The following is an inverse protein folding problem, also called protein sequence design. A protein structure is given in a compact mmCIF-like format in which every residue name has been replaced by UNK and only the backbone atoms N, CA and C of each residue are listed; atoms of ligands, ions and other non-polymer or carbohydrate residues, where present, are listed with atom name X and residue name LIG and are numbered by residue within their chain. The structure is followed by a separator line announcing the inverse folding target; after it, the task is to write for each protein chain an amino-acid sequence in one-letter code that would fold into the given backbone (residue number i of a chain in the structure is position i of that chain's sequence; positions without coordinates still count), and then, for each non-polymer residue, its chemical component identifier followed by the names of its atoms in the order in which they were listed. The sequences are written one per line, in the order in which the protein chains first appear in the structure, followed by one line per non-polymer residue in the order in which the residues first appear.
data_IF_763529238367
#
_entry.id   IF_763529238367
#
_cell.length_a   1.000
_cell.length_b   1.000
_cell.length_c   1.000
_cell.angle_alpha   90.00
_cell.angle_beta   90.00
_cell.angle_gamma   90.00
#
_symmetry.space_group_name_H-M   'P 1'
#
loop_
_entity.id
_entity.type
_entity.pdbx_description
1 polymer ?
#
# COMPACT_ATOMS: atom_id res chain seq x y z
N UNK A 1 -19.09 -18.52 -23.47
CA UNK A 1 -18.58 -17.00 -22.72
C UNK A 1 -17.22 -17.96 -22.26
N UNK A 2 -16.12 -17.35 -22.06
CA UNK A 2 -14.36 -17.80 -22.12
C UNK A 2 -14.38 -17.57 -20.55
N UNK A 3 -14.06 -18.79 -19.68
CA UNK A 3 -14.04 -19.02 -18.30
C UNK A 3 -12.98 -18.32 -18.54
N UNK A 4 -11.87 -18.22 -19.15
CA UNK A 4 -10.79 -18.03 -18.71
C UNK A 4 -10.36 -16.09 -18.86
N UNK A 5 -11.19 -15.61 -19.56
CA UNK A 5 -11.48 -14.00 -19.69
C UNK A 5 -11.77 -13.47 -18.98
N UNK A 6 -12.71 -14.28 -17.98
CA UNK A 6 -14.02 -13.59 -17.09
C UNK A 6 -13.26 -14.31 -15.91
N UNK A 7 -12.48 -15.23 -15.41
CA UNK A 7 -11.87 -15.47 -14.34
C UNK A 7 -9.95 -14.37 -14.35
N UNK A 8 -9.63 -14.22 -15.41
CA UNK A 8 -8.23 -13.12 -15.49
C UNK A 8 -8.96 -11.67 -15.21
N UNK A 9 -9.77 -11.35 -15.87
CA UNK A 9 -10.60 -9.97 -15.49
C UNK A 9 -10.38 -9.75 -14.24
N UNK A 10 -11.70 -10.57 -13.23
CA UNK A 10 -11.38 -10.66 -11.72
C UNK A 10 -10.70 -10.60 -11.14
N UNK A 11 -9.27 -11.68 -11.19
CA UNK A 11 -8.19 -11.86 -10.99
C UNK A 11 -7.71 -10.46 -11.05
N UNK A 12 -7.17 -9.96 -12.09
CA UNK A 12 -6.54 -8.68 -12.55
C UNK A 12 -7.38 -7.37 -11.83
N UNK A 13 -8.54 -7.47 -11.39
CA UNK A 13 -8.89 -6.19 -10.38
C UNK A 13 -8.78 -6.32 -9.32
N UNK A 14 -8.82 -7.81 -8.47
CA UNK A 14 -8.15 -8.09 -7.51
C UNK A 14 -7.23 -7.39 -7.23
N UNK A 15 -5.92 -8.22 -7.91
CA UNK A 15 -4.98 -7.81 -7.85
C UNK A 15 -4.44 -5.93 -7.97
N UNK A 16 -5.03 -5.71 -9.01
CA UNK A 16 -4.66 -3.76 -9.11
C UNK A 16 -5.54 -3.39 -7.47
N UNK A 17 -6.67 -3.69 -6.87
CA UNK A 17 -6.79 -3.51 -5.42
C UNK A 17 -5.76 -3.58 -4.34
N UNK A 18 -5.25 -4.69 -4.16
CA UNK A 18 -4.53 -5.02 -3.50
C UNK A 18 -3.22 -4.53 -3.80
N UNK A 19 -2.68 -4.00 -5.42
CA UNK A 19 -1.64 -3.25 -5.35
C UNK A 19 -1.63 -1.86 -4.74
N UNK A 20 -2.40 -1.06 -4.98
CA UNK A 20 -3.03 0.12 -4.97
C UNK A 20 -2.96 0.15 -3.21
N UNK A 21 -3.53 -0.42 -2.46
CA UNK A 21 -3.27 -0.45 -1.11
C UNK A 21 -2.39 -0.99 -0.54
N UNK A 22 -1.51 -1.59 -1.22
CA UNK A 22 -0.58 -2.44 -0.66
C UNK A 22 0.85 -1.57 -1.22
N UNK A 23 0.79 -0.20 -2.13
CA UNK A 23 1.96 0.92 -2.78
C UNK A 23 1.97 1.59 -1.20
N UNK A 24 0.83 1.74 -0.39
CA UNK A 24 0.76 2.88 0.44
C UNK A 24 1.94 2.53 1.93
N UNK A 25 2.30 1.21 1.54
CA UNK A 25 3.59 0.43 2.52
C UNK A 25 4.45 0.60 1.92
N UNK A 26 5.07 1.17 0.83
CA UNK A 26 6.37 0.99 0.02
C UNK A 26 7.00 2.16 0.60
N UNK A 27 8.06 2.04 1.11
CA UNK A 27 9.38 2.66 0.93
C UNK A 27 9.54 4.17 0.35
N UNK A 28 9.48 3.87 -0.79
CA UNK A 28 9.85 5.17 -1.96
C UNK A 28 8.38 5.48 -2.47
N UNK A 29 7.46 4.59 -2.77
CA UNK A 29 6.46 4.85 -3.30
C UNK A 29 4.91 5.30 -2.17
N UNK A 30 5.01 4.59 -1.35
CA UNK A 30 4.52 5.23 -0.60
C UNK A 30 4.75 6.71 0.66
N UNK A 31 6.06 7.31 0.62
CA UNK A 31 6.55 8.17 0.44
C UNK A 31 5.58 9.12 -0.80
N UNK A 32 5.73 9.25 -1.58
CA UNK A 32 4.80 9.82 -2.89
C UNK A 32 3.31 9.64 -2.53
N UNK A 33 2.95 8.88 -2.06
CA UNK A 33 1.55 8.66 -1.51
C UNK A 33 1.09 9.72 -0.66
N UNK A 34 2.06 9.45 0.62
CA UNK A 34 2.24 10.36 1.82
C UNK A 34 1.73 12.19 1.56
N UNK A 35 3.03 12.29 0.81
CA UNK A 35 2.99 13.65 -0.18
C UNK A 35 1.85 14.34 -0.62
N UNK A 36 1.09 12.98 -1.68
CA UNK A 36 0.20 13.41 -1.92
C UNK A 36 -1.05 13.75 -0.98
N UNK A 37 -1.35 12.82 -0.06
CA UNK A 37 -2.38 12.74 0.88
C UNK A 37 -2.27 14.10 1.59
N UNK A 38 -0.51 14.67 1.73
CA UNK A 38 -0.50 15.77 2.59
C UNK A 38 -0.91 17.35 2.11
N UNK A 39 -0.18 17.20 0.70
CA UNK A 39 -0.45 18.21 -0.41
C UNK A 39 -2.37 18.48 -0.26
N UNK A 40 -2.86 17.19 -0.32
CA UNK A 40 -4.58 17.56 -0.59
C UNK A 40 -5.28 17.56 0.74
N UNK A 41 -4.77 17.59 1.83
CA UNK A 41 -5.60 17.40 3.37
C UNK A 41 -6.40 16.02 3.29
N UNK A 42 -5.75 14.81 3.05
CA UNK A 42 -6.63 13.69 2.64
C UNK A 42 -5.57 12.71 3.93
N UNK A 43 -5.06 13.24 4.86
CA UNK A 43 -4.66 11.90 5.81
C UNK A 43 -5.67 11.76 6.96
N UNK A 44 -5.56 10.97 7.44
CA UNK A 44 -6.17 10.70 8.34
C UNK A 44 -6.36 11.68 9.73
N UNK A 45 -7.43 12.24 10.56
CA UNK A 45 -7.13 13.05 11.40
C UNK A 45 -6.00 12.55 12.60
N UNK A 46 -5.34 13.80 13.58
CA UNK A 46 -4.72 13.22 13.86
C UNK A 46 -5.08 13.39 15.56
N UNK A 47 -4.69 12.52 16.56
CA UNK A 47 -5.59 12.94 18.18
C UNK A 47 -4.41 13.91 18.39
N UNK A 48 -4.27 14.91 18.77
CA UNK A 48 -4.08 16.10 20.34
C UNK A 48 -4.01 15.55 21.21
N UNK A 49 -2.64 15.07 21.33
CA UNK A 49 -2.26 14.64 23.03
C UNK A 49 -1.33 15.25 24.36
N UNK A 50 -0.93 16.31 23.32
CA UNK A 50 -0.32 17.31 24.15
C UNK A 50 -0.61 17.81 25.33
N UNK A 51 0.23 18.14 26.74
CA UNK A 51 0.32 18.84 27.36
C UNK A 51 -0.67 19.99 27.41
N UNK A 52 -2.04 20.46 28.21
CA UNK A 52 -2.61 21.48 27.69
C UNK A 52 -2.25 22.84 27.85
N UNK A 53 -1.00 23.08 28.08
CA UNK A 53 0.03 24.55 28.14
C UNK A 53 0.75 24.71 27.69
N UNK A 54 1.47 25.28 26.54
CA UNK A 54 2.59 26.27 26.25
C UNK A 54 2.30 27.48 26.13
N UNK A 55 1.12 28.20 26.74
CA UNK A 55 1.17 29.95 26.84
C UNK A 55 0.82 29.85 28.35
N UNK A 56 1.57 30.32 29.46
CA UNK A 56 1.15 30.56 30.42
C UNK A 56 2.67 30.25 31.20
N UNK A 57 3.01 31.13 32.10
CA UNK A 57 3.86 31.84 33.06
C UNK A 57 4.67 30.14 33.46
N UNK A 58 6.33 30.75 34.02
CA UNK A 58 7.20 30.31 34.81
C UNK A 58 6.53 30.03 36.23
N UNK A 59 5.64 28.49 36.48
CA UNK A 59 6.15 27.62 37.66
C UNK A 59 6.38 26.38 37.65
N UNK A 60 7.18 26.23 38.43
CA UNK A 60 7.52 25.01 37.74
C UNK A 60 6.52 23.40 38.17
N UNK A 61 6.10 22.80 37.97
CA UNK A 61 5.49 21.78 38.21
C UNK A 61 6.53 20.74 37.68
N UNK A 62 6.66 20.29 38.89
CA UNK A 62 7.56 18.63 38.34
C UNK A 62 6.97 17.98 37.97
N UNK A 63 6.92 17.46 36.34
CA UNK A 63 6.36 16.46 35.20
C UNK A 63 6.79 15.42 36.15
N UNK A 64 5.98 14.55 36.79
CA UNK A 64 6.39 13.07 37.08
C UNK A 64 5.80 12.17 35.29
N UNK A 65 6.79 11.98 35.24
CA UNK A 65 6.01 10.62 33.80
C UNK A 65 4.84 10.36 34.89
N UNK A 66 4.00 10.01 34.40
CA UNK A 66 2.92 9.19 35.34
C UNK A 66 3.53 7.35 34.81
N UNK A 67 3.49 6.66 36.33
CA UNK A 67 4.04 5.47 36.35
C UNK A 67 2.65 5.12 35.18
N UNK A 68 2.81 4.03 34.26
CA UNK A 68 1.65 3.40 33.63
C UNK A 68 0.99 2.48 35.01
N UNK A 69 1.52 1.96 35.62
CA UNK A 69 0.66 1.22 36.54
C UNK A 69 -0.41 1.75 37.50
N UNK A 70 0.24 3.11 37.87
CA UNK A 70 -0.63 4.29 38.54
C UNK A 70 -1.95 4.41 37.79
N UNK A 71 -2.52 4.37 36.46
CA UNK A 71 -3.44 5.02 35.96
C UNK A 71 -4.46 4.37 36.06
N UNK A 72 -5.81 5.00 36.75
CA UNK A 72 -7.17 4.78 36.34
C UNK A 72 -7.59 4.25 34.85
N UNK A 73 -7.19 2.78 34.60
CA UNK A 73 -7.87 2.85 33.04
C UNK A 73 -9.46 2.51 33.05
N UNK A 74 -9.73 2.11 34.34
CA UNK A 74 -11.41 2.35 34.19
C UNK A 74 -11.96 3.42 33.95
N UNK A 75 -11.85 4.75 34.39
CA UNK A 75 -12.00 5.55 34.47
C UNK A 75 -11.43 6.87 33.12
N UNK A 76 -10.43 6.30 32.32
CA UNK A 76 -10.13 6.14 30.92
C UNK A 76 -10.88 5.91 30.28
N UNK A 77 -11.22 4.23 30.57
CA UNK A 77 -12.19 4.12 29.69
C UNK A 77 -13.44 4.62 29.23
N UNK A 78 -13.70 4.42 30.50
CA UNK A 78 -15.15 5.33 30.65
C UNK A 78 -15.34 6.91 30.04
N UNK A 79 -14.46 7.63 30.34
CA UNK A 79 -14.18 8.56 29.89
C UNK A 79 -14.28 8.90 28.53
N UNK A 80 -13.23 7.95 27.36
CA UNK A 80 -13.59 7.71 25.86
C UNK A 80 -14.61 7.39 25.44
N UNK A 81 -15.68 6.41 26.49
CA UNK A 81 -16.86 6.03 25.88
C UNK A 81 -17.55 6.64 25.73
N UNK A 82 -17.33 7.48 26.61
CA UNK A 82 -18.53 8.54 26.32
C UNK A 82 -18.62 9.61 25.09
N UNK A 83 -17.37 9.73 24.70
CA UNK A 83 -16.70 10.22 23.30
C UNK A 83 -17.48 9.54 21.84
N UNK A 84 -17.71 8.30 22.38
CA UNK A 84 -18.25 7.25 21.08
C UNK A 84 -17.25 6.40 20.73
N UNK A 85 -15.85 6.60 21.46
CA UNK A 85 -14.92 4.89 21.52
C UNK A 85 -15.53 3.59 21.62
N UNK A 86 -15.48 2.72 20.85
CA UNK A 86 -16.04 1.50 21.74
C UNK A 86 -14.97 0.34 21.73
N UNK A 87 -15.29 -0.08 22.53
CA UNK A 87 -14.32 -1.73 22.79
C UNK A 87 -14.34 -2.62 21.55
N UNK A 88 -13.38 -3.21 20.96
CA UNK A 88 -11.54 -3.43 22.22
C UNK A 88 -10.98 -2.11 21.53
N UNK A 89 -10.60 -1.52 22.12
CA UNK A 89 -9.30 -0.54 22.24
C UNK A 89 -8.00 -0.49 22.59
N UNK A 90 -7.12 0.03 21.71
CA UNK A 90 -5.66 0.30 22.25
C UNK A 90 -5.53 1.90 23.36
N UNK A 91 -4.75 1.43 23.86
CA UNK A 91 -4.10 2.72 25.57
C UNK A 91 -2.98 3.00 25.12
N UNK A 92 -2.45 4.30 24.82
CA UNK A 92 -1.49 4.41 24.65
C UNK A 92 -0.67 5.13 25.72
N UNK A 93 -0.10 5.04 26.91
CA UNK A 93 0.65 6.05 27.68
C UNK A 93 1.03 6.99 27.99
N UNK A 94 0.66 8.06 28.18
CA UNK A 94 1.20 9.52 27.69
C UNK A 94 3.32 9.70 28.00
N UNK A 95 3.88 9.82 26.75
CA UNK A 95 5.18 9.30 26.59
C UNK A 95 5.46 11.27 27.48
N UNK A 96 5.08 11.74 27.80
CA UNK A 96 5.64 13.37 28.32
C UNK A 96 4.70 13.79 30.16
N UNK A 97 5.16 13.96 30.78
CA UNK A 97 4.60 14.54 32.11
C UNK A 97 3.60 15.34 31.33
N UNK A 98 2.16 15.70 32.05
CA UNK A 98 0.89 16.54 31.95
C UNK A 98 0.39 16.08 30.57
N UNK A 99 1.03 15.02 29.37
CA UNK A 99 0.29 14.50 28.16
C UNK A 99 -0.61 14.07 28.97
N UNK A 100 -1.82 13.62 27.86
CA UNK A 100 -3.23 12.89 27.78
C UNK A 100 -2.70 11.13 27.29
N UNK A 101 -3.62 10.25 27.92
CA UNK A 101 -3.84 9.14 27.70
C UNK A 101 -4.70 8.85 26.48
N UNK A 102 -3.86 8.36 25.25
CA UNK A 102 -4.78 7.99 24.25
C UNK A 102 -5.31 6.69 24.08
N UNK A 103 -6.62 6.63 23.50
CA UNK A 103 -7.68 5.10 23.40
C UNK A 103 -8.08 5.65 21.97
N UNK A 104 -7.77 4.65 21.27
CA UNK A 104 -7.77 4.57 20.23
C UNK A 104 -8.38 3.56 19.86
N UNK A 105 -9.64 2.97 19.19
CA UNK A 105 -10.56 1.94 18.50
C UNK A 105 -9.42 1.08 17.71
N UNK A 106 -9.32 -0.32 17.51
CA UNK A 106 -8.84 -1.09 17.46
C UNK A 106 -9.39 -1.55 16.16
N UNK A 107 -8.45 -2.14 15.09
CA UNK A 107 -9.26 -2.95 14.25
C UNK A 107 -9.95 -4.43 14.20
N UNK A 108 -11.58 -4.46 13.80
CA UNK A 108 -12.09 -5.92 14.23
C UNK A 108 -12.49 -6.08 13.50
N UNK A 109 -13.33 -7.01 13.25
CA UNK A 109 -13.97 -7.70 11.62
C UNK A 109 -15.43 -6.87 12.22
N UNK A 110 -15.93 -6.49 11.13
CA UNK A 110 -17.56 -5.42 10.80
C UNK A 110 -16.99 -4.25 11.64
N UNK A 111 -15.98 -4.42 11.75
CA UNK A 111 -15.70 -2.47 12.00
C UNK A 111 -15.28 -1.72 11.12
N UNK A 112 -16.34 -0.57 11.06
CA UNK A 112 -16.33 0.47 9.71
C UNK A 112 -15.48 1.86 10.21
N UNK A 113 -15.54 2.13 11.58
CA UNK A 113 -15.30 3.00 12.21
C UNK A 113 -13.49 3.27 13.07
N UNK A 114 -12.86 4.57 13.29
CA UNK A 114 -11.78 4.10 13.77
C UNK A 114 -11.98 5.49 14.52
N UNK A 115 -12.46 5.41 15.68
CA UNK A 115 -12.83 6.68 16.97
C UNK A 115 -11.64 7.07 17.79
N UNK A 116 -11.41 7.84 18.15
CA UNK A 116 -10.39 7.86 19.35
C UNK A 116 -10.37 9.26 20.37
N UNK A 117 -9.90 9.39 21.95
CA UNK A 117 -9.97 10.46 22.19
C UNK A 117 -8.83 10.40 23.53
N UNK A 118 -8.39 11.32 23.72
CA UNK A 118 -7.51 11.91 24.53
C UNK A 118 -7.91 12.61 25.70
N UNK A 119 -7.50 12.00 26.52
CA UNK A 119 -8.23 11.42 28.07
C UNK A 119 -6.93 11.92 29.15
N UNK A 120 -7.32 13.25 30.05
CA UNK A 120 -5.94 13.51 30.87
C UNK A 120 -6.03 12.72 31.98
N UNK A 121 -4.81 12.02 32.66
CA UNK A 121 -5.01 10.96 33.57
C UNK A 121 -5.29 11.53 35.05
N UNK A 122 -5.31 12.76 35.22
CA UNK A 122 -5.47 12.94 36.77
C UNK A 122 -6.80 13.43 36.60
N UNK A 123 -7.81 13.72 36.00
CA UNK A 123 -9.29 14.52 36.04
C UNK A 123 -10.03 13.74 35.23
N UNK A 124 -9.22 12.72 34.51
CA UNK A 124 -10.19 11.99 33.48
C UNK A 124 -11.31 12.94 32.76
N UNK A 125 -11.01 14.28 32.60
CA UNK A 125 -11.24 15.32 30.76
C UNK A 125 -10.89 14.65 29.89
N UNK A 126 -11.59 14.89 28.72
CA UNK A 126 -11.69 14.42 27.41
C UNK A 126 -11.01 15.48 26.62
N UNK A 127 -9.68 16.14 26.39
CA UNK A 127 -9.20 17.04 26.03
C UNK A 127 -9.00 17.25 24.61
N UNK A 128 -9.31 16.05 24.06
CA UNK A 128 -9.08 15.97 22.39
C UNK A 128 -10.44 14.35 22.00
N UNK A 129 -10.83 14.55 21.06
CA UNK A 129 -11.39 13.49 20.67
C UNK A 129 -11.72 13.47 18.84
N UNK A 130 -11.67 12.38 18.08
CA UNK A 130 -11.49 11.91 17.01
C UNK A 130 -13.15 11.10 17.02
N UNK A 131 -13.97 11.89 16.18
CA UNK A 131 -15.09 11.37 15.52
C UNK A 131 -15.14 10.96 13.75
N UNK A 132 -15.00 9.26 13.86
CA UNK A 132 -14.65 8.90 11.99
C UNK A 132 -15.64 9.87 11.14
N UNK A 133 -16.75 10.16 11.84
CA UNK A 133 -18.29 9.77 11.03
C UNK A 133 -17.91 11.77 10.45
N UNK A 134 -17.69 12.47 11.59
CA UNK A 134 -17.55 14.15 11.46
C UNK A 134 -15.57 14.82 11.27
N UNK A 135 -15.11 13.83 11.49
CA UNK A 135 -13.32 14.23 11.53
C UNK A 135 -12.66 13.71 9.97
N UNK A 136 -13.21 12.51 9.64
CA UNK A 136 -12.64 11.98 8.78
C UNK A 136 -13.09 12.26 7.02
N UNK A 137 -12.21 12.77 6.57
CA UNK A 137 -12.63 13.34 5.26
C UNK A 137 -12.91 12.18 4.39
N UNK A 138 -13.86 11.85 3.39
CA UNK A 138 -14.47 10.52 2.60
C UNK A 138 -13.37 9.85 1.66
N UNK A 139 -12.13 10.65 1.81
CA UNK A 139 -10.84 10.20 0.94
C UNK A 139 -10.46 9.11 2.26
N UNK A 140 -10.06 9.97 3.28
CA UNK A 140 -9.87 9.10 4.21
C UNK A 140 -10.56 8.11 4.69
N UNK A 141 -11.50 7.86 4.61
CA UNK A 141 -12.62 6.64 4.88
C UNK A 141 -12.76 5.68 3.90
N UNK A 142 -12.46 6.15 2.66
CA UNK A 142 -12.40 4.66 1.71
C UNK A 142 -10.79 4.37 1.53
N UNK A 143 -9.86 5.14 1.87
CA UNK A 143 -8.41 4.43 1.84
C UNK A 143 -8.73 3.56 3.29
N UNK A 144 -9.01 4.25 4.11
CA UNK A 144 -9.01 3.11 5.60
C UNK A 144 -9.90 2.10 5.37
N UNK A 145 -11.28 1.67 4.67
CA UNK A 145 -11.81 0.90 4.58
C UNK A 145 -11.21 -0.08 3.19
N UNK A 146 -10.44 0.26 1.87
CA UNK A 146 -9.85 -0.21 1.08
C UNK A 146 -8.54 -0.85 2.26
N UNK A 147 -8.01 -0.39 3.26
CA UNK A 147 -6.65 -1.13 4.05
C UNK A 147 -7.36 -1.88 4.78
N UNK A 148 -8.55 -1.64 5.46
CA UNK A 148 -9.57 -2.79 6.64
C UNK A 148 -9.50 -3.93 5.29
N UNK A 149 -10.00 -3.87 4.36
CA UNK A 149 -10.48 -4.71 3.08
C UNK A 149 -9.09 -5.62 2.65
N UNK A 150 -7.89 -4.77 2.27
CA UNK A 150 -6.89 -5.33 1.98
C UNK A 150 -6.13 -6.33 3.38
N UNK A 151 -6.12 -6.15 4.54
CA UNK A 151 -5.61 -6.55 5.56
C UNK A 151 -6.68 -7.90 5.99
N UNK A 152 -8.08 -7.99 5.47
CA UNK A 152 -9.13 -8.81 5.74
C UNK A 152 -9.98 -8.55 6.92
N UNK A 153 -9.93 -7.51 7.46
CA UNK A 153 -11.17 -7.29 8.33
C UNK A 153 -12.14 -6.87 8.08
N UNK A 154 -12.23 -5.91 7.20
CA UNK A 154 -13.66 -5.13 6.51
C UNK A 154 -14.86 -5.72 7.14
N UNK A 155 -14.97 -7.54 6.53
CA UNK A 155 -16.02 -8.06 6.73
C UNK A 155 -15.64 -9.45 7.29
N UNK A 156 -14.93 -9.49 8.05
CA UNK A 156 -14.33 -10.75 8.88
C UNK A 156 -14.29 -11.62 7.75
N UNK A 157 -14.81 -12.67 7.92
CA UNK A 157 -14.36 -14.42 7.60
C UNK A 157 -14.92 -14.39 5.10
N UNK A 158 -15.61 -13.39 5.63
CA UNK A 158 -15.87 -13.02 4.13
C UNK A 158 -14.87 -12.47 3.41
N UNK A 159 -14.36 -11.62 3.82
CA UNK A 159 -13.05 -10.68 3.19
C UNK A 159 -11.99 -11.70 2.96
N UNK A 160 -11.63 -12.22 4.48
CA UNK A 160 -10.83 -13.27 4.32
C UNK A 160 -10.81 -14.70 2.59
N UNK A 161 -11.83 -15.18 2.86
CA UNK A 161 -12.11 -16.10 1.45
C UNK A 161 -11.96 -15.65 0.07
N UNK A 162 -12.17 -13.68 0.11
CA UNK A 162 -12.91 -13.59 -1.18
C UNK A 162 -10.78 -13.37 -1.35
N UNK A 163 -10.30 -12.40 -0.55
CA UNK A 163 -9.18 -12.94 -0.43
C UNK A 163 -7.64 -14.14 -0.96
N UNK A 164 -8.21 -15.03 -0.02
CA UNK A 164 -7.70 -16.48 -0.60
C UNK A 164 -8.46 -16.61 -1.95
N UNK A 165 -9.03 -16.61 -2.12
CA UNK A 165 -9.18 -17.10 -3.65
C UNK A 165 -8.60 -16.37 -4.77
N UNK A 166 -8.31 -14.72 -4.11
CA UNK A 166 -7.47 -14.21 -5.66
C UNK A 166 -6.44 -14.74 -5.21
N UNK A 167 -5.61 -14.90 -4.48
CA UNK A 167 -4.28 -15.68 -3.35
C UNK A 167 -3.82 -17.40 -4.33
N UNK A 168 -5.55 -17.86 -4.36
CA UNK A 168 -5.34 -19.18 -5.00
C UNK A 168 -4.96 -18.63 -6.77
N UNK A 169 -5.78 -18.18 -6.96
CA UNK A 169 -5.87 -17.49 -8.04
C UNK A 169 -4.77 -17.03 -8.92
N UNK A 170 -3.98 -16.17 -8.12
CA UNK A 170 -2.63 -15.88 -8.35
C UNK A 170 -1.65 -17.00 -8.45
N UNK A 171 -1.48 -17.76 -7.49
CA UNK A 171 -0.57 -19.03 -7.45
C UNK A 171 -0.81 -20.02 -8.57
N UNK A 172 -1.92 -20.08 -9.21
CA UNK A 172 -2.18 -21.01 -10.28
C UNK A 172 -1.88 -20.46 -11.15
N UNK A 173 -2.12 -19.04 -11.51
CA UNK A 173 -1.50 -18.70 -12.85
C UNK A 173 -0.28 -18.49 -12.81
N UNK A 174 0.66 -18.46 -11.76
CA UNK A 174 1.70 -18.35 -11.78
C UNK A 174 2.29 -20.06 -12.06
N UNK A 175 1.94 -21.26 -11.50
CA UNK A 175 2.23 -22.72 -11.63
C UNK A 175 1.76 -22.71 -13.06
N UNK A 176 0.86 -22.00 -13.31
CA UNK A 176 0.71 -22.33 -15.28
C UNK A 176 2.00 -22.12 -15.42
N UNK A 177 1.82 -20.81 -15.51
CA UNK A 177 2.83 -20.14 -16.42
C UNK A 177 4.27 -20.77 -16.39
N UNK A 178 4.93 -20.89 -15.38
CA UNK A 178 6.02 -21.89 -15.42
C UNK A 178 6.23 -23.43 -15.91
N UNK A 179 4.62 -23.70 -15.48
CA UNK A 179 4.45 -24.74 -16.01
C UNK A 179 4.23 -25.09 -17.66
N UNK A 180 4.07 -24.18 -18.36
CA UNK A 180 4.07 -24.17 -20.22
C UNK A 180 4.96 -23.78 -20.52
N UNK A 181 5.78 -22.44 -19.84
CA UNK A 181 7.56 -22.38 -19.71
C UNK A 181 8.02 -23.84 -19.97
N UNK A 182 8.25 -24.66 -18.94
CA UNK A 182 8.66 -25.76 -18.48
C UNK A 182 8.78 -26.86 -19.77
N UNK A 183 7.00 -27.33 -20.03
CA UNK A 183 6.60 -28.19 -20.92
C UNK A 183 7.25 -27.20 -22.62
N UNK A 184 7.26 -25.69 -22.85
CA UNK A 184 7.66 -25.07 -24.01
C UNK A 184 9.23 -25.31 -24.84
N UNK A 185 9.95 -25.27 -23.67
CA UNK A 185 11.17 -24.91 -23.62
C UNK A 185 12.14 -25.83 -25.06
N UNK A 186 13.12 -25.11 -25.34
CA UNK A 186 13.50 -25.98 -26.90
C UNK A 186 14.49 -26.95 -26.02
N UNK A 187 14.32 -28.33 -26.70
CA UNK A 187 15.00 -29.77 -25.87
C UNK A 187 15.82 -30.27 -26.59
N UNK A 188 15.84 -29.83 -27.88
CA UNK A 188 17.30 -30.59 -29.10
C UNK A 188 17.22 -28.98 -29.80
N UNK A 189 18.82 -28.55 -29.95
CA UNK A 189 19.49 -27.71 -30.54
C UNK A 189 19.66 -26.26 -30.52
N UNK A 190 19.27 -25.83 -29.25
CA UNK A 190 19.59 -24.55 -29.00
C UNK A 190 20.85 -24.39 -28.06
N UNK A 191 21.69 -23.70 -27.77
CA UNK A 191 22.65 -23.20 -26.93
C UNK A 191 22.08 -22.77 -25.78
N UNK A 192 21.18 -22.38 -25.52
CA UNK A 192 20.10 -21.45 -24.94
C UNK A 192 18.76 -21.90 -24.64
N UNK A 193 18.87 -23.04 -22.81
CA UNK A 193 18.01 -23.36 -22.65
C UNK A 193 16.69 -22.76 -22.49
N UNK A 194 16.48 -21.30 -22.62
CA UNK A 194 15.47 -20.41 -22.07
C UNK A 194 13.95 -20.65 -23.80
N UNK A 195 12.99 -20.36 -23.31
CA UNK A 195 12.09 -20.36 -24.85
C UNK A 195 12.51 -19.03 -26.07
N UNK A 196 12.70 -18.79 -27.06
CA UNK A 196 13.21 -17.63 -28.12
C UNK A 196 12.32 -16.55 -27.96
N UNK A 197 12.88 -15.42 -27.90
CA UNK A 197 12.55 -14.11 -26.84
C UNK A 197 11.51 -13.64 -28.04
N UNK A 198 10.57 -13.05 -27.87
CA UNK A 198 9.44 -12.40 -28.22
C UNK A 198 9.86 -11.81 -30.25
N UNK A 199 9.36 -11.95 -31.41
CA UNK A 199 9.95 -11.11 -32.32
C UNK A 199 9.94 -9.45 -31.94
N UNK A 200 11.34 -8.87 -32.40
CA UNK A 200 11.84 -8.21 -31.95
C UNK A 200 11.21 -6.89 -32.61
N UNK A 201 10.56 -5.45 -32.68
CA UNK A 201 9.79 -4.97 -33.31
C UNK A 201 8.33 -4.60 -33.33
N UNK A 202 8.14 -5.21 -32.19
CA UNK A 202 6.31 -5.05 -32.44
C UNK A 202 5.93 -3.40 -31.62
N UNK A 203 7.15 -2.62 -31.13
CA UNK A 203 6.80 -1.37 -29.83
C UNK A 203 7.11 -0.28 -31.57
N UNK A 204 7.61 -0.76 -32.48
CA UNK A 204 8.35 -0.20 -33.66
C UNK A 204 6.84 -0.04 -34.88
N UNK A 205 5.84 -1.34 -34.77
CA UNK A 205 5.09 -1.77 -35.83
C UNK A 205 3.73 -0.52 -34.63
N UNK A 206 3.96 0.07 -33.60
CA UNK A 206 2.79 0.61 -33.24
C UNK A 206 2.88 2.06 -33.82
N UNK A 207 1.57 3.39 -33.74
CA UNK A 207 1.61 4.16 -34.31
C UNK A 207 1.88 5.16 -33.07
N UNK A 208 2.73 6.46 -33.80
CA UNK A 208 3.84 7.01 -32.93
C UNK A 208 2.93 7.47 -31.65
N UNK A 209 1.84 7.98 -31.50
CA UNK A 209 1.00 8.28 -30.30
C UNK A 209 1.06 7.19 -29.58
N UNK A 210 1.10 5.89 -29.49
CA UNK A 210 1.04 4.96 -28.94
C UNK A 210 2.01 4.70 -28.57
N UNK A 211 3.28 4.61 -29.28
CA UNK A 211 4.63 4.94 -28.45
C UNK A 211 4.81 5.98 -27.12
N UNK A 212 4.85 7.18 -27.78
CA UNK A 212 5.02 8.28 -26.98
C UNK A 212 4.02 8.04 -25.37
N UNK A 213 2.81 7.38 -25.87
CA UNK A 213 1.57 7.04 -24.46
C UNK A 213 2.75 5.78 -23.59
N UNK A 214 3.29 5.15 -24.45
CA UNK A 214 4.02 3.82 -23.35
C UNK A 214 5.01 4.41 -22.78
N UNK A 215 5.74 5.14 -23.67
CA UNK A 215 6.84 5.91 -23.20
C UNK A 215 6.52 6.68 -21.59
N UNK A 216 6.05 7.49 -21.67
CA UNK A 216 5.10 8.21 -20.69
C UNK A 216 5.03 8.00 -19.76
N UNK A 217 4.13 6.80 -20.20
CA UNK A 217 3.14 5.78 -18.91
C UNK A 217 4.74 5.20 -17.95
N UNK A 218 5.34 4.77 -19.14
CA UNK A 218 6.56 3.94 -18.11
C UNK A 218 7.28 4.88 -17.72
N UNK A 219 7.59 6.19 -17.97
CA UNK A 219 8.29 7.10 -17.10
C UNK A 219 7.72 7.40 -15.77
N UNK A 220 6.12 7.88 -15.92
CA UNK A 220 5.57 7.98 -14.90
C UNK A 220 5.23 7.00 -13.69
N UNK A 221 5.55 5.73 -13.99
CA UNK A 221 5.07 4.57 -13.19
C UNK A 221 6.66 4.33 -12.54
N UNK A 222 7.79 4.70 -13.63
CA UNK A 222 8.67 4.19 -12.87
C UNK A 222 9.56 5.61 -12.25
N UNK A 223 8.87 6.32 -12.19
CA UNK A 223 8.75 7.69 -10.83
C UNK A 223 8.07 7.37 -10.22
N UNK A 224 6.64 6.67 -10.27
CA UNK A 224 6.34 6.74 -8.80
C UNK A 224 6.35 5.14 -8.18
N UNK A 225 6.94 4.31 -9.16
CA UNK A 225 7.68 3.14 -8.14
C UNK A 225 9.12 2.91 -8.69
N UNK A 226 10.24 3.82 -7.92
CA UNK A 226 11.42 3.61 -8.47
C UNK A 226 12.21 1.98 -8.65
N UNK A 227 11.94 1.62 -7.47
CA UNK A 227 12.49 0.10 -7.76
C UNK A 227 12.26 -0.32 -9.16
N UNK A 228 10.78 -0.02 -10.06
CA UNK A 228 10.21 -0.78 -10.42
C UNK A 228 10.80 0.12 -11.98
N UNK A 229 10.74 1.14 -11.60
CA UNK A 229 11.34 2.33 -13.18
C UNK A 229 13.32 1.91 -13.44
N UNK A 230 13.61 1.67 -12.17
CA UNK A 230 15.00 1.25 -11.85
C UNK A 230 15.12 -0.35 -12.75
N UNK A 231 14.67 -0.94 -12.44
CA UNK A 231 14.78 -2.73 -13.27
C UNK A 231 14.25 -2.60 -14.59
N UNK A 232 13.29 -1.69 -14.60
CA UNK A 232 13.48 -1.49 -15.90
C UNK A 232 13.59 -1.29 -17.15
N UNK A 233 14.84 0.27 -16.20
CA UNK A 233 15.96 0.69 -17.34
C UNK A 233 16.84 -0.30 -17.54
N UNK A 234 17.14 -0.43 -16.40
CA UNK A 234 18.01 -1.65 -16.57
C UNK A 234 18.03 -2.94 -17.55
N UNK A 235 16.85 -3.22 -17.62
CA UNK A 235 16.14 -4.65 -18.37
C UNK A 235 16.66 -3.37 -20.11
N UNK A 236 16.09 -2.52 -20.37
CA UNK A 236 15.78 -1.69 -21.68
C UNK A 236 17.22 -1.67 -21.82
N UNK A 237 18.05 -1.50 -21.20
CA UNK A 237 19.58 -1.08 -21.69
C UNK A 237 20.19 -2.68 -21.49
N UNK A 238 19.97 -3.15 -21.01
CA UNK A 238 20.74 -4.86 -21.39
C UNK A 238 20.23 -5.63 -22.91
N UNK A 239 19.08 -5.20 -22.85
CA UNK A 239 17.86 -5.75 -24.55
C UNK A 239 18.70 -4.87 -25.43
N UNK A 240 18.88 -3.39 -25.44
CA UNK A 240 19.49 -2.76 -26.69
C UNK A 240 20.80 -3.50 -26.74
N UNK A 241 21.54 -3.40 -25.56
CA UNK A 241 23.18 -4.03 -25.58
C UNK A 241 23.24 -5.69 -26.22
N UNK A 242 22.36 -6.37 -25.93
CA UNK A 242 21.99 -7.70 -26.57
C UNK A 242 21.83 -7.57 -28.02
N UNK A 243 21.01 -6.59 -28.17
CA UNK A 243 20.20 -6.30 -29.48
C UNK A 243 21.58 -5.96 -31.18
N UNK A 244 22.57 -4.91 -30.26
CA UNK A 244 23.51 -4.73 -31.09
C UNK A 244 24.37 -5.24 -31.24
N UNK A 245 25.11 -6.46 -30.06
CA UNK A 245 25.86 -7.31 -30.35
C UNK A 245 24.89 -8.30 -31.41
N UNK A 246 24.11 -8.59 -31.25
CA UNK A 246 23.77 -9.70 -32.20
C UNK A 246 23.32 -9.32 -33.62
N UNK A 247 23.14 -8.25 -34.51
CA UNK A 247 22.79 -7.41 -34.60
C UNK A 247 24.16 -7.30 -35.52
N UNK A 248 25.57 -7.49 -35.03
CA UNK A 248 26.61 -7.57 -35.63
C UNK A 248 27.30 -8.84 -36.20
N UNK A 249 26.68 -9.47 -35.98
CA UNK A 249 26.88 -11.39 -36.47
C UNK A 249 26.19 -11.82 -37.33
N UNK A 250 25.41 -10.99 -38.05
CA UNK A 250 25.11 -11.83 -39.38
C UNK A 250 26.35 -10.87 -40.90
N UNK A 251 27.02 -11.91 -41.62
CA UNK A 251 27.87 -11.53 -42.69
C UNK A 251 26.99 -11.16 -43.08
N UNK A 252 27.40 -9.60 -43.87
CA UNK A 252 27.01 -9.62 -45.18
C UNK A 252 27.68 -10.74 -45.91
N UNK A 253 26.45 -11.60 -46.19
CA UNK A 253 27.18 -12.91 -47.77
C UNK A 253 26.64 -12.07 -48.89
N UNK A 254 27.74 -11.23 -49.41
CA UNK A 254 28.13 -11.24 -50.96
C UNK A 254 26.96 -10.75 -51.69
N UNK A 255 27.49 -9.75 -51.82
CA UNK A 255 26.56 -9.22 -53.24
C UNK A 255 28.03 -9.40 -54.16
N UNK A 256 28.55 -10.14 -55.14
CA UNK A 256 29.48 -10.69 -56.10
C UNK A 256 28.54 -9.89 -57.73
N UNK A 257 29.52 -9.57 -58.59
CA UNK A 257 28.89 -8.44 -59.33
C UNK A 257 28.09 -8.65 -60.49
#
# INVERSE_FOLDING_TARGET
MNWHGATGIWLLAGLLFLSATGITWSTYAGAHVTEIRSALNWQRPQLVTAPAQSHAGHHGVEGTVTDPAALDYEGVLDAAARRGVRMPVEITAPAEPGATVSVTEIDEPFRWTTNAAAVNPTDLTVTSAVDYWRDYSVIAKLADWGIRAHMGFLFGLLNQLVLLAVAVGLVTVIVRGYRMWWQRRPTRGSNWAVGRPPARGGIRALPPVAIAAVGVTAVAVGWFLPLLGWTLAIFVVVDVIVAAVAGRSVPEEGESP
#
